data_IF_227735450934
#
_entry.id   IF_227735450934
#
_cell.length_a   1.000
_cell.length_b   1.000
_cell.length_c   1.000
_cell.angle_alpha   90.00
_cell.angle_beta   90.00
_cell.angle_gamma   90.00
#
_symmetry.space_group_name_H-M   'P 1'
#
loop_
_entity.id
_entity.type
_entity.pdbx_description
1 polymer ?
#
# COMPACT_ATOMS: atom_id res chain seq x y z
N UNK A 1 61.37 -8.02 -19.22
CA UNK A 1 61.16 -6.34 -19.17
C UNK A 1 60.18 -6.14 -19.39
N UNK A 2 59.20 -6.30 -19.16
CA UNK A 2 57.53 -5.91 -19.63
C UNK A 2 57.15 -4.55 -18.98
N UNK A 3 57.54 -3.48 -19.64
CA UNK A 3 56.85 -2.04 -19.46
C UNK A 3 55.86 -1.92 -18.63
N UNK A 4 55.73 -1.50 -17.20
CA UNK A 4 54.55 -1.25 -16.86
C UNK A 4 53.68 0.04 -17.57
N UNK A 5 52.57 -0.36 -18.02
CA UNK A 5 51.42 0.81 -18.91
C UNK A 5 50.72 1.26 -17.62
N UNK A 6 51.24 2.00 -16.40
CA UNK A 6 50.32 2.66 -15.40
C UNK A 6 50.08 3.56 -15.95
N UNK A 7 49.50 3.80 -17.28
CA UNK A 7 48.83 5.17 -17.36
C UNK A 7 47.71 5.31 -17.23
N UNK A 8 47.56 5.59 -15.51
CA UNK A 8 46.45 6.04 -14.43
C UNK A 8 45.17 6.85 -15.62
N UNK A 9 44.22 6.50 -16.12
CA UNK A 9 43.46 7.09 -16.47
C UNK A 9 42.76 7.92 -15.70
N UNK A 10 43.09 9.04 -15.75
CA UNK A 10 42.80 10.60 -14.95
C UNK A 10 41.23 11.06 -15.70
N UNK A 11 40.30 10.56 -14.72
CA UNK A 11 39.07 11.28 -15.48
C UNK A 11 39.26 12.81 -16.04
N UNK A 12 38.63 12.92 -17.33
CA UNK A 12 38.60 14.04 -17.59
C UNK A 12 38.35 15.11 -16.91
N UNK A 13 38.99 16.68 -17.30
CA UNK A 13 38.60 17.45 -16.33
C UNK A 13 37.12 17.99 -16.63
N UNK A 14 36.36 18.41 -17.29
CA UNK A 14 34.76 18.36 -17.30
C UNK A 14 34.06 17.49 -17.07
N UNK A 15 34.45 16.32 -16.76
CA UNK A 15 33.36 15.25 -16.62
C UNK A 15 33.29 15.49 -15.05
N UNK A 16 34.91 15.63 -14.40
CA UNK A 16 35.08 15.95 -13.05
C UNK A 16 34.48 17.21 -12.31
N UNK A 17 33.95 18.21 -13.39
CA UNK A 17 33.54 19.32 -12.81
C UNK A 17 32.07 18.70 -12.61
N UNK A 18 31.09 18.55 -13.67
CA UNK A 18 29.98 18.11 -13.59
C UNK A 18 29.45 16.99 -12.27
N UNK A 19 30.60 15.97 -12.02
CA UNK A 19 30.15 14.92 -10.79
C UNK A 19 30.14 15.84 -9.95
N UNK A 20 31.59 17.06 -9.68
CA UNK A 20 31.32 18.12 -8.91
C UNK A 20 30.06 18.67 -8.29
N UNK A 21 29.63 19.55 -9.30
CA UNK A 21 27.83 20.23 -10.00
C UNK A 21 27.40 19.35 -9.27
N UNK A 22 27.01 17.99 -9.41
CA UNK A 22 25.89 17.31 -9.46
C UNK A 22 26.11 16.36 -7.95
N UNK A 23 27.52 16.33 -7.12
CA UNK A 23 27.71 16.17 -5.68
C UNK A 23 27.26 17.48 -5.05
N UNK A 24 27.15 18.34 -5.09
CA UNK A 24 26.70 19.70 -4.85
C UNK A 24 25.02 19.95 -4.33
N UNK A 25 24.39 19.04 -5.26
CA UNK A 25 23.03 18.68 -5.18
C UNK A 25 22.86 17.61 -3.88
N UNK A 26 23.67 16.78 -3.28
CA UNK A 26 23.17 15.43 -2.30
C UNK A 26 23.70 16.08 -0.52
N UNK A 27 23.47 15.76 0.18
CA UNK A 27 23.83 15.68 1.30
C UNK A 27 25.50 15.19 1.85
N UNK A 28 25.90 15.75 2.43
CA UNK A 28 27.13 16.21 2.82
C UNK A 28 27.76 14.56 3.29
N UNK A 29 27.39 14.32 3.88
CA UNK A 29 27.58 12.69 4.37
C UNK A 29 27.64 11.53 3.39
N UNK A 30 26.35 12.18 2.48
CA UNK A 30 26.40 11.41 0.94
C UNK A 30 27.65 11.60 -0.22
N UNK A 31 28.15 12.39 -0.52
CA UNK A 31 28.50 13.19 -1.38
C UNK A 31 30.09 12.21 -1.43
N UNK A 32 30.70 11.77 -0.48
CA UNK A 32 32.06 11.08 -0.72
C UNK A 32 31.65 10.00 -0.98
N UNK A 33 30.85 9.27 -1.08
CA UNK A 33 30.72 7.82 -1.31
C UNK A 33 30.02 7.90 -2.71
N UNK A 34 29.32 8.75 -3.44
CA UNK A 34 28.37 8.83 -4.13
C UNK A 34 29.62 9.47 -5.36
N UNK A 35 30.40 10.64 -5.08
CA UNK A 35 31.54 11.28 -5.88
C UNK A 35 32.53 9.70 -6.30
N UNK A 36 32.56 9.02 -5.38
CA UNK A 36 33.94 7.87 -5.36
C UNK A 36 33.12 6.84 -6.93
N UNK A 37 31.83 6.50 -6.73
CA UNK A 37 31.01 5.64 -7.21
C UNK A 37 31.05 6.35 -8.69
N UNK A 38 30.62 7.54 -8.60
CA UNK A 38 30.59 8.34 -10.17
C UNK A 38 31.55 8.16 -11.14
N UNK A 39 32.52 8.65 -10.21
CA UNK A 39 34.35 8.56 -10.55
C UNK A 39 34.83 7.31 -11.23
N UNK A 40 34.50 6.09 -10.35
CA UNK A 40 34.89 5.10 -11.06
C UNK A 40 34.22 4.23 -12.21
N UNK A 41 33.16 4.48 -12.38
CA UNK A 41 32.25 4.02 -13.42
C UNK A 41 32.70 5.04 -15.05
N UNK A 42 32.93 6.03 -14.09
CA UNK A 42 33.32 7.05 -15.59
C UNK A 42 34.64 6.61 -15.91
N UNK A 43 35.56 6.23 -15.22
CA UNK A 43 36.81 5.97 -15.79
C UNK A 43 36.37 4.40 -16.43
N UNK A 44 35.35 3.95 -16.46
CA UNK A 44 35.02 2.42 -17.49
C UNK A 44 34.68 2.85 -18.55
N UNK A 45 33.87 3.93 -18.47
CA UNK A 45 33.23 4.35 -19.95
C UNK A 45 34.17 5.60 -20.45
N UNK A 46 34.35 5.48 -21.84
CA UNK A 46 34.82 6.53 -22.89
C UNK A 46 34.32 7.15 -23.51
N UNK A 47 34.56 8.08 -24.61
CA UNK A 47 33.78 8.86 -25.41
C UNK A 47 32.31 9.41 -25.12
N UNK A 48 30.79 9.39 -26.49
CA UNK A 48 30.10 10.20 -25.80
C UNK A 48 29.34 9.78 -24.69
N UNK A 49 29.38 8.38 -24.56
CA UNK A 49 28.95 7.47 -23.28
C UNK A 49 28.92 7.68 -22.42
N UNK A 50 29.70 8.81 -22.06
CA UNK A 50 30.25 9.70 -20.88
C UNK A 50 29.02 10.36 -20.28
N UNK A 51 28.27 11.34 -21.43
CA UNK A 51 27.62 12.70 -20.91
C UNK A 51 26.72 11.70 -20.86
N UNK A 52 25.68 10.69 -21.82
CA UNK A 52 24.66 10.00 -21.60
C UNK A 52 24.60 9.29 -20.24
N UNK A 53 25.76 8.85 -19.53
CA UNK A 53 25.83 8.58 -17.94
C UNK A 53 25.63 9.75 -17.13
N UNK A 54 26.19 10.45 -17.10
CA UNK A 54 26.28 11.99 -16.55
C UNK A 54 25.04 12.31 -16.26
N UNK A 55 24.02 12.53 -17.27
CA UNK A 55 22.50 12.88 -17.63
C UNK A 55 22.22 11.90 -17.21
N UNK A 56 22.09 10.83 -16.88
CA UNK A 56 21.31 9.90 -16.47
C UNK A 56 21.52 9.88 -14.90
N UNK A 57 22.77 10.26 -14.42
CA UNK A 57 23.02 10.72 -13.18
C UNK A 57 22.63 11.48 -12.84
N UNK A 58 22.17 12.78 -13.67
CA UNK A 58 21.22 14.43 -13.19
C UNK A 58 20.14 13.58 -13.03
N UNK A 59 19.44 13.11 -13.99
CA UNK A 59 18.00 12.53 -13.56
C UNK A 59 17.20 11.34 -12.55
N UNK A 60 18.75 11.05 -11.88
CA UNK A 60 18.81 9.84 -10.74
C UNK A 60 18.40 11.20 -9.14
N UNK A 61 18.92 11.85 -9.34
CA UNK A 61 19.13 13.03 -8.42
C UNK A 61 18.40 13.39 -6.91
N UNK A 62 16.97 13.19 -7.90
CA UNK A 62 16.13 13.29 -7.06
C UNK A 62 15.77 12.31 -5.77
N UNK A 63 16.18 10.60 -6.80
CA UNK A 63 15.54 9.70 -5.57
C UNK A 63 16.83 9.30 -4.92
N UNK A 64 18.01 10.05 -5.37
CA UNK A 64 19.49 9.53 -4.79
C UNK A 64 19.71 10.78 -3.30
N UNK A 65 18.74 11.79 -3.90
CA UNK A 65 18.28 12.86 -2.29
C UNK A 65 17.28 12.14 -1.67
N UNK A 66 16.61 11.34 -1.91
CA UNK A 66 15.66 10.87 -1.10
C UNK A 66 16.19 9.66 -0.22
N UNK A 67 16.82 8.75 -0.94
CA UNK A 67 17.85 7.58 -0.22
C UNK A 67 18.56 8.16 0.94
N UNK A 68 19.53 9.36 0.29
CA UNK A 68 20.05 9.82 1.32
C UNK A 68 19.62 10.56 2.38
N UNK A 69 18.32 10.97 2.28
CA UNK A 69 17.90 11.99 3.65
C UNK A 69 17.22 10.43 4.54
N UNK A 70 16.95 9.21 3.40
CA UNK A 70 16.35 8.28 4.70
C UNK A 70 17.10 7.69 5.21
N UNK A 71 18.53 7.47 4.83
CA UNK A 71 19.65 6.89 5.22
C UNK A 71 20.15 7.62 6.92
N UNK A 72 19.56 8.95 6.92
CA UNK A 72 20.23 9.77 8.11
C UNK A 72 19.06 9.68 8.99
N UNK A 73 17.44 9.32 8.48
CA UNK A 73 16.41 9.39 9.49
C UNK A 73 16.96 8.04 9.94
N UNK A 74 17.49 6.67 9.69
CA UNK A 74 18.07 5.43 9.81
C UNK A 74 19.12 5.52 10.84
N UNK A 75 19.52 6.72 10.70
CA UNK A 75 20.86 6.72 11.39
C UNK A 75 20.76 6.36 13.19
N UNK A 76 19.88 5.75 13.80
CA UNK A 76 20.08 5.82 14.99
C UNK A 76 19.29 3.89 15.37
N UNK A 77 19.30 3.41 14.95
CA UNK A 77 18.87 2.04 14.90
C UNK A 77 19.08 1.36 12.99
N UNK A 78 19.96 0.40 13.53
CA UNK A 78 19.48 -0.76 11.94
C UNK A 78 18.27 -1.19 11.91
N UNK A 79 17.59 -1.23 12.08
CA UNK A 79 15.72 -1.69 11.73
C UNK A 79 16.16 -2.46 10.71
N UNK A 80 16.62 -3.59 11.30
CA UNK A 80 16.41 -4.87 9.95
C UNK A 80 15.39 -4.74 8.94
N UNK A 81 15.53 -5.24 7.61
CA UNK A 81 14.18 -4.64 6.94
C UNK A 81 13.37 -6.11 7.40
N UNK A 82 12.04 -5.75 7.52
CA UNK A 82 10.77 -6.37 7.95
C UNK A 82 11.01 -8.05 7.04
N UNK A 83 10.42 -8.92 7.61
CA UNK A 83 10.47 -10.39 7.23
C UNK A 83 9.55 -9.78 6.04
N UNK A 84 9.77 -10.71 4.82
CA UNK A 84 8.71 -11.33 3.75
C UNK A 84 7.55 -10.86 4.15
N UNK A 85 6.92 -11.62 4.66
CA UNK A 85 5.61 -11.94 5.47
C UNK A 85 5.11 -10.91 6.49
N UNK A 86 5.85 -9.99 6.92
CA UNK A 86 5.29 -8.69 7.85
C UNK A 86 5.52 -8.20 6.33
N UNK A 87 6.16 -7.83 5.41
CA UNK A 87 5.59 -6.69 4.48
C UNK A 87 4.77 -7.21 4.14
N UNK A 88 4.65 -8.24 3.25
CA UNK A 88 3.50 -8.24 2.27
C UNK A 88 1.82 -8.18 3.29
N UNK A 89 1.85 -9.05 4.66
CA UNK A 89 0.71 -8.63 5.66
C UNK A 89 0.39 -7.38 6.06
N UNK A 90 1.34 -6.79 6.25
CA UNK A 90 1.07 -4.78 6.01
C UNK A 90 0.85 -3.73 5.06
N UNK A 91 1.54 -4.60 4.03
CA UNK A 91 0.57 -4.08 2.57
C UNK A 91 -0.74 -4.31 2.36
N UNK A 92 -1.11 -5.83 2.90
CA UNK A 92 -2.34 -6.27 2.06
C UNK A 92 -3.32 -5.73 3.34
N UNK A 93 -3.25 -5.75 4.51
CA UNK A 93 -3.57 -4.76 5.60
C UNK A 93 -4.33 -3.16 5.57
N UNK A 94 -3.11 -2.12 4.39
CA UNK A 94 -2.92 -1.01 4.57
C UNK A 94 -3.83 -0.95 3.34
N UNK A 95 -3.67 -1.73 1.96
CA UNK A 95 -4.76 -1.67 1.12
C UNK A 95 -6.06 -2.10 1.70
N UNK A 96 -6.39 -3.19 2.18
CA UNK A 96 -7.38 -3.65 2.54
C UNK A 96 -8.39 -2.73 3.44
N UNK A 97 -7.96 -2.74 4.63
CA UNK A 97 -8.25 -1.29 5.47
C UNK A 97 -8.94 0.18 5.14
N UNK A 98 -7.90 0.28 4.07
CA UNK A 98 -7.63 1.60 3.74
C UNK A 98 -8.88 1.74 2.54
N UNK A 99 -9.21 0.50 1.92
CA UNK A 99 -10.39 -0.03 1.02
C UNK A 99 -11.95 -0.23 1.75
N UNK A 100 -11.84 -1.17 2.41
CA UNK A 100 -13.09 -1.24 3.56
C UNK A 100 -13.47 0.68 3.88
N UNK A 101 -12.55 0.78 4.97
CA UNK A 101 -12.74 2.42 5.91
C UNK A 101 -13.18 3.48 4.62
N UNK A 102 -12.63 3.77 3.81
CA UNK A 102 -12.86 4.67 2.54
C UNK A 102 -13.88 4.39 1.85
N UNK A 103 -14.52 3.08 1.49
CA UNK A 103 -15.79 2.60 1.10
C UNK A 103 -16.79 2.96 1.48
N UNK A 104 -16.62 2.44 3.59
CA UNK A 104 -17.81 2.73 4.21
C UNK A 104 -17.95 3.92 4.53
N UNK A 105 -17.12 5.16 4.51
CA UNK A 105 -17.44 6.48 4.86
C UNK A 105 -17.91 7.00 3.81
N UNK A 106 -17.86 6.77 2.78
CA UNK A 106 -18.40 7.11 1.10
C UNK A 106 -19.69 6.71 0.93
N UNK A 107 -20.31 5.44 1.27
CA UNK A 107 -20.92 4.65 1.00
C UNK A 107 -21.84 4.99 1.86
N UNK A 108 -21.75 4.97 3.25
CA UNK A 108 -22.76 4.73 3.95
C UNK A 108 -23.08 6.11 4.48
N UNK A 109 -22.00 7.15 5.68
CA UNK A 109 -22.51 8.05 6.52
C UNK A 109 -22.46 9.16 5.10
N UNK A 110 -21.68 9.12 4.22
CA UNK A 110 -21.39 10.25 2.80
C UNK A 110 -22.86 10.56 2.78
N UNK A 111 -22.85 9.14 2.05
CA UNK A 111 -24.26 9.68 1.29
C UNK A 111 -25.51 9.57 2.22
N UNK A 112 -25.40 8.87 3.31
CA UNK A 112 -26.55 9.23 4.03
C UNK A 112 -27.16 10.64 4.68
N UNK A 113 -25.96 11.32 4.79
CA UNK A 113 -26.05 13.04 5.24
C UNK A 113 -25.55 13.59 4.09
N UNK A 114 -25.44 13.32 2.60
CA UNK A 114 -25.43 14.00 1.45
C UNK A 114 -26.81 14.27 0.98
N UNK A 115 -27.69 13.52 1.31
CA UNK A 115 -28.82 12.88 0.58
C UNK A 115 -29.83 13.32 1.85
N UNK A 116 -29.80 13.91 3.12
CA UNK A 116 -30.06 14.00 3.79
C UNK A 116 -32.04 13.31 4.07
N UNK A 117 -30.71 12.10 4.37
CA UNK A 117 -32.08 10.53 4.48
C UNK A 117 -32.73 11.26 5.96
N UNK A 118 -32.17 11.25 7.04
CA UNK A 118 -32.48 11.51 8.29
C UNK A 118 -34.08 12.72 7.69
N UNK A 119 -33.68 13.55 7.41
CA UNK A 119 -35.06 14.73 7.42
C UNK A 119 -36.25 13.73 6.45
N UNK A 120 -36.04 13.17 5.24
CA UNK A 120 -36.73 12.59 4.33
C UNK A 120 -37.67 11.32 4.86
N UNK A 121 -36.39 10.64 5.59
CA UNK A 121 -37.37 9.35 6.71
C UNK A 121 -38.81 10.20 7.62
N UNK A 122 -38.27 11.52 8.39
CA UNK A 122 -39.04 12.09 9.20
C UNK A 122 -40.11 12.46 8.63
N UNK A 123 -40.23 12.90 7.35
CA UNK A 123 -41.22 13.25 6.53
C UNK A 123 -42.69 12.31 5.70
N UNK A 124 -41.87 11.29 6.26
CA UNK A 124 -42.40 10.01 6.20
C UNK A 124 -42.17 9.28 4.50
N UNK A 125 -41.46 9.74 3.84
CA UNK A 125 -41.29 9.69 2.43
C UNK A 125 -40.17 8.25 2.87
N UNK A 126 -40.68 6.92 1.94
CA UNK A 126 -40.01 6.31 2.01
C UNK A 126 -38.83 6.04 0.57
N UNK A 127 -37.78 5.91 0.94
CA UNK A 127 -36.29 6.56 0.59
C UNK A 127 -35.70 4.50 0.33
N UNK A 128 -36.01 3.89 -0.87
CA UNK A 128 -35.00 2.37 -1.17
C UNK A 128 -33.59 2.97 -1.07
N UNK A 129 -32.88 2.62 -0.41
CA UNK A 129 -31.61 2.75 -0.98
C UNK A 129 -31.26 2.82 -1.92
N UNK A 130 -31.96 1.54 -3.17
CA UNK A 130 -31.65 1.17 -4.02
C UNK A 130 -31.49 2.04 -5.00
N UNK A 131 -31.98 3.24 -4.73
CA UNK A 131 -32.52 4.45 -5.54
C UNK A 131 -31.66 5.12 -5.54
N UNK A 132 -30.64 5.21 -4.44
CA UNK A 132 -29.18 6.16 -4.33
C UNK A 132 -28.10 5.32 -4.84
N UNK A 133 -27.79 3.89 -5.12
CA UNK A 133 -27.28 2.89 -5.95
C UNK A 133 -27.50 3.49 -7.58
N UNK A 134 -25.87 4.07 -8.09
CA UNK A 134 -26.57 4.67 -9.06
C UNK A 134 -25.52 3.50 -10.51
N UNK A 135 -26.97 2.39 -10.30
CA UNK A 135 -26.08 1.10 -11.10
C UNK A 135 -26.76 0.97 -12.14
N UNK A 136 -27.95 1.89 -12.50
CA UNK A 136 -28.57 1.67 -13.79
C UNK A 136 -28.20 3.16 -14.53
N UNK A 137 -27.90 4.08 -13.93
CA UNK A 137 -27.87 5.21 -14.63
C UNK A 137 -26.58 5.55 -15.40
N UNK A 138 -25.04 5.17 -14.88
CA UNK A 138 -23.33 5.19 -15.35
C UNK A 138 -22.42 4.10 -15.73
N UNK A 139 -22.69 2.95 -16.58
CA UNK A 139 -22.19 2.35 -17.09
C UNK A 139 -20.28 2.18 -17.08
N UNK A 140 -20.14 3.40 -17.56
CA UNK A 140 -18.47 4.16 -17.38
C UNK A 140 -18.03 4.10 -16.19
N UNK A 141 -18.65 3.71 -15.14
CA UNK A 141 -18.84 4.26 -13.60
C UNK A 141 -18.79 2.72 -12.51
N UNK A 142 -19.58 1.63 -13.46
CA UNK A 142 -20.19 0.45 -12.67
C UNK A 142 -18.50 -0.32 -12.03
N UNK A 143 -16.99 -0.70 -12.56
CA UNK A 143 -16.30 -1.07 -11.61
C UNK A 143 -15.96 -0.27 -10.58
N UNK A 144 -16.13 1.04 -10.44
CA UNK A 144 -15.78 2.30 -9.61
C UNK A 144 -16.81 1.69 -8.33
N UNK A 145 -18.35 1.66 -9.01
CA UNK A 145 -18.99 1.95 -7.84
C UNK A 145 -19.25 0.64 -6.93
N UNK A 146 -18.95 -1.02 -8.28
CA UNK A 146 -19.11 -2.21 -7.40
C UNK A 146 -18.06 -2.38 -6.38
N UNK A 147 -16.90 -1.67 -6.63
CA UNK A 147 -15.91 -1.43 -5.39
C UNK A 147 -15.96 -0.89 -4.79
N UNK A 148 -16.44 0.43 -4.53
CA UNK A 148 -17.28 0.89 -3.52
C UNK A 148 -18.67 -0.03 -2.55
N UNK A 149 -19.56 -0.70 -3.46
CA UNK A 149 -20.52 -1.48 -2.53
C UNK A 149 -19.80 -2.45 -1.91
N UNK A 150 -19.21 -3.05 -2.57
CA UNK A 150 -18.32 -4.31 -1.98
C UNK A 150 -17.68 -3.88 -0.71
N UNK A 151 -16.49 -2.71 -0.68
CA UNK A 151 -15.93 -1.82 0.38
C UNK A 151 -16.96 -2.07 1.55
N UNK A 152 -17.86 -1.14 1.06
CA UNK A 152 -19.13 -0.78 2.27
C UNK A 152 -19.28 -1.73 2.82
N UNK A 153 -20.18 -2.94 1.90
CA UNK A 153 -20.59 -3.99 2.46
C UNK A 153 -19.73 -5.18 3.50
N UNK A 154 -18.58 -5.23 2.86
CA UNK A 154 -17.32 -5.72 3.26
C UNK A 154 -16.69 -4.78 5.10
N UNK A 155 -17.30 -3.79 5.28
CA UNK A 155 -17.25 -2.97 6.56
C UNK A 155 -18.33 -3.00 7.42
N UNK A 156 -19.73 -3.50 7.09
CA UNK A 156 -21.08 -3.55 7.30
C UNK A 156 -20.77 -5.03 8.12
N UNK A 157 -20.74 -5.70 7.02
CA UNK A 157 -20.85 -7.20 7.18
C UNK A 157 -20.23 -8.32 7.50
N UNK A 158 -19.07 -7.89 7.43
CA UNK A 158 -17.76 -8.15 7.93
C UNK A 158 -17.59 -9.66 6.90
N UNK A 159 -18.35 -10.65 7.09
CA UNK A 159 -18.02 -11.81 5.84
C UNK A 159 -16.99 -11.45 4.28
N UNK A 160 -17.45 -10.46 4.05
CA UNK A 160 -17.24 -9.87 2.24
C UNK A 160 -15.15 -9.63 2.78
N UNK A 161 -15.26 -8.82 3.83
CA UNK A 161 -13.81 -8.71 4.16
C UNK A 161 -12.76 -9.58 3.85
N UNK A 162 -12.91 -10.64 4.30
CA UNK A 162 -12.01 -11.81 4.64
C UNK A 162 -11.74 -12.53 3.00
N UNK A 163 -12.57 -12.34 2.08
CA UNK A 163 -12.74 -12.49 1.02
C UNK A 163 -11.85 -11.77 0.17
N UNK A 164 -11.99 -10.27 0.26
CA UNK A 164 -11.70 -8.88 0.09
C UNK A 164 -10.25 -9.03 -0.07
N UNK A 165 -9.85 -9.12 1.49
CA UNK A 165 -7.88 -8.96 1.99
C UNK A 165 -7.57 -10.06 1.15
N UNK A 166 -8.19 -11.69 0.87
CA UNK A 166 -7.56 -12.33 0.16
C UNK A 166 -7.10 -11.71 -1.42
N UNK A 167 -8.38 -11.35 -1.80
CA UNK A 167 -8.26 -10.77 -3.45
C UNK A 167 -6.52 -9.88 -3.65
N UNK A 168 -6.64 -8.79 -2.38
CA UNK A 168 -5.90 -7.66 -2.46
C UNK A 168 -4.50 -8.49 -1.96
N UNK A 169 -4.35 -9.84 -1.16
CA UNK A 169 -3.09 -10.85 -0.69
C UNK A 169 -2.45 -10.99 -2.24
N UNK A 170 -3.66 -11.95 -3.09
CA UNK A 170 -3.10 -12.37 -4.38
C UNK A 170 -2.96 -11.75 -5.48
N UNK A 171 -3.46 -10.35 -5.44
CA UNK A 171 -2.72 -9.51 -6.55
C UNK A 171 -1.43 -8.94 -6.13
N UNK A 172 -1.26 -8.46 -4.37
CA UNK A 172 0.11 -7.95 -4.41
C UNK A 172 0.88 -9.13 -4.65
N UNK A 173 1.36 -10.44 -4.39
CA UNK A 173 1.76 -11.68 -4.52
C UNK A 173 1.86 -11.90 -6.14
N UNK A 174 0.61 -11.60 -6.93
CA UNK A 174 1.11 -11.42 -8.26
C UNK A 174 1.94 -10.42 -8.84
N UNK A 175 1.89 -9.33 -8.19
CA UNK A 175 1.77 -8.01 -8.46
C UNK A 175 4.14 -8.07 -8.27
N UNK A 176 4.53 -8.78 -7.44
CA UNK A 176 5.69 -9.03 -6.73
C UNK A 176 6.72 -9.05 -8.24
N UNK A 177 7.80 -7.65 -8.15
CA UNK A 177 8.78 -7.39 -9.28
C UNK A 177 9.66 -8.25 -8.77
N UNK A 178 10.58 -8.37 -9.77
CA UNK A 178 11.73 -9.28 -9.89
C UNK A 178 12.26 -10.19 -10.77
N UNK A 179 11.21 -11.08 -11.24
CA UNK A 179 11.38 -12.62 -12.16
C UNK A 179 10.53 -12.32 -13.32
N UNK A 180 10.74 -12.70 -14.21
CA UNK A 180 10.10 -12.98 -16.07
C UNK A 180 8.84 -13.43 -15.47
N UNK A 181 7.55 -13.18 -16.26
CA UNK A 181 6.33 -13.28 -15.84
C UNK A 181 6.34 -15.28 -15.81
N UNK A 182 6.83 -15.85 -16.69
CA UNK A 182 6.73 -17.09 -16.32
C UNK A 182 7.35 -17.84 -15.31
N UNK A 183 8.24 -17.60 -14.80
CA UNK A 183 8.74 -17.76 -12.97
C UNK A 183 8.46 -17.38 -12.25
N UNK A 184 8.08 -15.78 -11.92
CA UNK A 184 7.28 -15.37 -11.29
C UNK A 184 5.95 -16.34 -11.15
N UNK A 185 4.73 -16.45 -11.73
CA UNK A 185 3.82 -17.52 -11.70
C UNK A 185 4.17 -19.29 -10.59
N UNK A 186 4.91 -19.37 -11.13
CA UNK A 186 6.11 -20.33 -10.84
C UNK A 186 5.93 -20.55 -8.88
N UNK A 187 6.89 -19.22 -9.34
CA UNK A 187 7.27 -19.38 -7.66
C UNK A 187 6.13 -18.55 -6.82
N UNK A 188 5.17 -18.06 -7.49
CA UNK A 188 3.57 -17.34 -6.67
C UNK A 188 2.94 -18.57 -6.76
N UNK A 189 2.57 -19.09 -7.50
CA UNK A 189 1.70 -20.32 -7.86
C UNK A 189 1.29 -20.60 -5.77
N UNK A 190 2.47 -21.01 -5.20
CA UNK A 190 2.13 -22.40 -4.36
C UNK A 190 1.93 -21.25 -2.88
N UNK A 191 2.10 -19.74 -3.10
CA UNK A 191 1.95 -18.93 -1.91
C UNK A 191 0.61 -18.25 -2.34
N UNK A 192 0.10 -17.96 -3.81
CA UNK A 192 -0.80 -17.87 -3.75
C UNK A 192 -1.94 -19.17 -3.70
N UNK A 193 -2.03 -20.16 -3.97
CA UNK A 193 -2.65 -21.44 -3.42
C UNK A 193 -2.96 -21.39 -1.63
N UNK A 194 -1.88 -21.01 -1.11
CA UNK A 194 -1.78 -21.31 0.62
C UNK A 194 -2.65 -19.84 1.06
N UNK A 195 -2.40 -19.00 0.25
CA UNK A 195 -3.48 -17.71 0.52
C UNK A 195 -4.57 -17.94 -0.03
N UNK A 196 -5.19 -18.54 -0.86
CA UNK A 196 -6.44 -18.67 -1.37
C UNK A 196 -7.20 -19.78 -0.54
N UNK A 197 -6.46 -20.73 -0.16
CA UNK A 197 -7.36 -21.59 0.36
C UNK A 197 -7.34 -21.40 2.17
N UNK A 198 -6.29 -20.61 2.85
CA UNK A 198 -6.51 -19.58 4.15
C UNK A 198 -7.84 -18.93 3.38
N UNK A 199 -7.67 -17.77 2.72
CA UNK A 199 -8.86 -17.10 2.65
C UNK A 199 -9.86 -17.42 2.65
N UNK A 200 -10.37 -18.73 1.75
CA UNK A 200 -11.47 -19.60 1.87
C UNK A 200 -12.27 -20.02 2.67
N UNK A 201 -10.90 -20.78 3.86
CA UNK A 201 -11.11 -21.44 5.34
C UNK A 201 -11.85 -19.90 5.97
N UNK A 202 -10.64 -19.38 5.84
CA UNK A 202 -11.31 -17.95 6.95
C UNK A 202 -12.70 -17.49 6.38
N UNK A 203 -13.14 -17.35 5.10
CA UNK A 203 -14.10 -17.04 5.02
C UNK A 203 -15.19 -17.64 5.07
N UNK A 204 -15.31 -18.97 5.40
CA UNK A 204 -16.32 -20.17 5.48
C UNK A 204 -16.89 -19.58 6.70
N UNK A 205 -15.84 -19.88 8.10
CA UNK A 205 -15.84 -19.76 9.43
C UNK A 205 -16.33 -18.42 10.05
N UNK A 206 -15.68 -17.66 9.16
CA UNK A 206 -15.98 -15.83 9.25
C UNK A 206 -18.21 -15.81 9.17
N UNK A 207 -18.11 -16.29 7.74
CA UNK A 207 -19.74 -16.22 7.88
C UNK A 207 -20.50 -17.28 8.66
N UNK A 208 -20.16 -18.38 9.13
CA UNK A 208 -20.47 -19.21 9.84
C UNK A 208 -20.92 -18.46 11.18
N UNK A 209 -19.54 -18.02 12.07
CA UNK A 209 -19.80 -17.08 12.92
C UNK A 209 -20.56 -16.10 12.84
N UNK A 210 -20.78 -15.68 12.13
CA UNK A 210 -21.70 -14.16 12.00
C UNK A 210 -22.98 -14.78 11.91
N UNK A 211 -23.49 -16.12 11.14
CA UNK A 211 -24.43 -16.60 11.28
C UNK A 211 -24.53 -17.19 12.72
N UNK A 212 -24.04 -17.90 13.38
CA UNK A 212 -24.48 -18.36 15.03
C UNK A 212 -24.37 -17.46 15.77
N UNK A 213 -23.44 -16.31 15.36
CA UNK A 213 -23.06 -15.32 17.24
C UNK A 213 -23.62 -13.73 16.52
N UNK A 214 -24.33 -13.50 15.19
CA UNK A 214 -24.83 -12.51 14.81
C UNK A 214 -23.15 -11.10 14.33
N UNK A 215 -22.09 -11.40 14.66
CA UNK A 215 -21.13 -11.08 14.53
C UNK A 215 -19.57 -11.67 13.30
N UNK A 216 -19.64 -10.79 13.12
CA UNK A 216 -18.29 -11.19 11.95
C UNK A 216 -17.29 -10.94 12.70
N UNK A 217 -15.88 -11.64 12.14
CA UNK A 217 -14.65 -11.16 13.43
C UNK A 217 -13.95 -10.47 12.54
N UNK A 218 -13.66 -10.80 11.25
CA UNK A 218 -12.75 -10.05 10.06
C UNK A 218 -12.32 -9.05 9.83
N UNK A 219 -13.08 -7.51 10.40
CA UNK A 219 -12.67 -6.28 10.82
C UNK A 219 -11.95 -5.84 11.40
N UNK A 220 -12.67 -6.80 12.21
CA UNK A 220 -11.87 -6.68 13.79
C UNK A 220 -10.79 -7.19 14.40
N UNK A 221 -10.24 -8.36 14.08
CA UNK A 221 -9.08 -9.03 14.30
C UNK A 221 -8.31 -8.11 12.89
N UNK A 222 -8.38 -8.29 11.94
CA UNK A 222 -7.33 -7.30 10.93
C UNK A 222 -7.39 -5.75 11.14
N UNK A 223 -7.98 -4.98 12.18
CA UNK A 223 -7.58 -3.84 13.09
C UNK A 223 -6.55 -3.85 13.64
N UNK A 224 -7.14 -4.92 14.97
CA UNK A 224 -6.02 -5.57 15.96
C UNK A 224 -4.64 -6.11 15.72
N UNK A 225 -4.10 -6.63 14.31
CA UNK A 225 -3.45 -7.14 13.83
C UNK A 225 -2.73 -5.81 13.49
N UNK A 226 -3.59 -4.38 12.68
CA UNK A 226 -3.24 -3.64 12.08
C UNK A 226 -2.56 -2.62 12.86
N UNK A 227 -2.77 -2.56 14.15
CA UNK A 227 -2.89 -2.18 15.35
C UNK A 227 -1.06 -2.23 16.58
N UNK A 228 -1.39 -4.32 16.65
CA UNK A 228 0.23 -4.48 16.56
C UNK A 228 0.92 -4.10 15.99
N UNK A 229 0.81 -4.66 14.39
CA UNK A 229 2.09 -4.55 13.46
C UNK A 229 2.37 -2.77 13.05
N UNK A 230 1.45 -1.89 13.18
CA UNK A 230 1.87 -0.60 13.47
C UNK A 230 3.28 -0.05 15.20
N UNK A 231 2.63 -0.53 15.56
CA UNK A 231 2.90 -0.35 17.01
C UNK A 231 4.59 -0.98 17.26
N UNK A 232 4.34 -2.59 17.00
CA UNK A 232 5.73 -3.64 17.36
C UNK A 232 6.41 -3.91 15.79
N UNK A 233 6.21 -3.12 14.48
CA UNK A 233 6.62 -3.93 13.22
C UNK A 233 8.02 -3.67 13.35
N UNK A 234 9.25 -3.40 14.00
CA UNK A 234 10.25 -3.20 13.23
C UNK A 234 10.62 -3.78 12.14
N UNK A 235 10.74 -3.30 11.15
CA UNK A 235 11.16 -3.24 9.78
C UNK A 235 10.41 -2.52 9.01
N UNK A 236 9.75 -1.79 9.64
CA UNK A 236 8.31 -1.16 8.66
C UNK A 236 8.37 0.24 8.47
N UNK A 237 8.09 0.94 7.69
CA UNK A 237 8.52 2.15 7.46
C UNK A 237 7.76 2.96 8.22
N UNK A 238 8.20 4.33 8.89
CA UNK A 238 7.23 5.28 9.79
C UNK A 238 6.12 5.77 9.11
N UNK A 239 5.92 5.65 7.95
CA UNK A 239 4.66 5.75 7.33
C UNK A 239 3.26 4.71 7.24
N UNK A 240 4.24 3.55 6.78
CA UNK A 240 3.53 2.38 7.41
C UNK A 240 3.29 2.23 8.62
N UNK A 241 3.64 2.28 9.66
CA UNK A 241 3.30 2.12 10.79
C UNK A 241 2.36 2.99 10.98
N UNK A 242 2.62 4.66 10.72
CA UNK A 242 1.51 5.34 11.10
C UNK A 242 0.39 4.81 10.40
N UNK A 243 0.21 4.75 8.75
CA UNK A 243 -1.08 4.00 8.16
C UNK A 243 -1.68 3.38 8.74
N UNK A 244 -0.65 2.11 9.31
CA UNK A 244 -1.66 1.22 9.87
C UNK A 244 -2.07 1.04 10.78
N UNK A 245 -1.16 1.98 11.91
CA UNK A 245 -2.16 2.49 12.98
C UNK A 245 -3.52 3.36 12.58
N UNK A 246 -3.66 4.16 12.08
CA UNK A 246 -4.76 5.46 11.65
C UNK A 246 -5.52 4.22 11.09
N UNK A 247 -5.56 3.13 10.12
CA UNK A 247 -6.37 2.44 9.83
C UNK A 247 -6.73 1.62 9.97
N UNK A 248 -5.97 0.63 11.50
CA UNK A 248 -6.93 0.30 12.47
C UNK A 248 -7.71 0.67 13.39
N UNK A 249 -7.50 2.02 13.78
CA UNK A 249 -7.86 2.86 14.71
C UNK A 249 -10.02 3.02 13.92
N UNK A 250 -9.36 3.61 12.55
CA UNK A 250 -10.53 3.66 12.09
C UNK A 250 -11.63 2.55 11.86
N UNK A 251 -10.71 1.84 11.60
CA UNK A 251 -11.67 -0.11 11.81
C UNK A 251 -12.54 -0.01 12.57
N UNK A 252 -11.92 -0.41 13.80
CA UNK A 252 -12.49 -0.23 14.92
C UNK A 252 -13.15 0.80 15.29
N UNK A 253 -13.20 2.19 14.74
CA UNK A 253 -14.88 3.46 15.22
C UNK A 253 -15.75 2.81 13.79
N UNK A 254 -15.59 1.91 12.86
CA UNK A 254 -16.52 1.65 11.86
C UNK A 254 -17.37 0.69 12.84
N UNK A 255 -16.18 -0.40 13.35
CA UNK A 255 -16.93 -1.25 14.11
C UNK A 255 -18.12 -1.14 14.96
N UNK A 256 -17.25 0.06 15.76
CA UNK A 256 -18.76 0.62 17.16
C UNK A 256 -19.62 1.25 16.72
N UNK A 257 -19.60 2.20 15.72
CA UNK A 257 -20.17 2.98 14.84
C UNK A 257 -21.62 2.06 14.13
N UNK A 258 -21.17 1.12 13.69
CA UNK A 258 -21.93 0.17 13.00
C UNK A 258 -22.97 -0.40 14.20
N UNK A 259 -22.45 -0.82 15.47
CA UNK A 259 -22.77 -1.39 16.52
C UNK A 259 -23.73 -0.72 17.34
N UNK A 260 -23.76 0.83 17.13
CA UNK A 260 -24.16 1.79 17.69
C UNK A 260 -24.72 2.57 16.90
N UNK A 261 -24.56 3.91 17.50
CA UNK A 261 -25.36 5.09 16.59
C UNK A 261 -25.87 4.84 14.91
N UNK A 262 -24.60 3.91 14.31
CA UNK A 262 -25.00 3.88 12.97
C UNK A 262 -25.57 2.74 12.69
N UNK A 263 -25.76 1.99 13.81
CA UNK A 263 -26.79 0.97 13.13
C UNK A 263 -27.75 1.30 12.21
N UNK A 264 -28.85 2.04 12.30
CA UNK A 264 -29.77 2.31 11.45
C UNK A 264 -29.20 2.75 10.16
N UNK A 265 -28.16 3.16 10.10
CA UNK A 265 -27.74 3.55 8.53
C UNK A 265 -27.46 2.24 7.91
N UNK A 266 -26.95 1.48 8.95
CA UNK A 266 -26.18 -0.04 8.10
C UNK A 266 -27.61 -0.78 8.06
N UNK A 267 -28.64 -0.74 8.73
CA UNK A 267 -30.10 -1.53 8.40
C UNK A 267 -30.55 -0.90 6.98
N UNK A 268 -30.38 0.08 6.99
CA UNK A 268 -30.88 1.16 5.66
C UNK A 268 -30.44 0.60 4.48
N UNK A 269 -28.96 0.91 5.06
CA UNK A 269 -27.89 0.66 3.73
C UNK A 269 -28.15 -0.69 3.33
N UNK A 270 -28.94 -1.91 3.84
CA UNK A 270 -28.98 -3.30 3.91
C UNK A 270 -30.46 -3.76 3.51
N UNK A 271 -31.41 -2.58 3.64
CA UNK A 271 -32.66 -3.26 2.95
C UNK A 271 -32.84 -2.63 1.98
#
# INVERSE_FOLDING_TARGET
MTASAAGAHRLPGAARFVVGLLCTALPAHFRARQRAEWTADLMQITGPARWRYLFGAAWTLPALRLLARRARTDGSGIVAPAGPLVALTARTLLVGLGWAVLCWVVMLPGRYLVLDIPARMASGAQFDPKWVWPMSDMPALLPAQIALYWGGMAASMDFPFVFGLTLIALVVIALERGLPWRERLWVAAPRMAVVAFAGIVMTVADAFLAMVVGLGVGLGLAALVALWLGSAGHGLSTGRRVGLRVLGLAALAVLIVNQTVGHAVVVWFMD
#
